data_IF_922544481564
#
_entry.id   IF_922544481564
#
_cell.length_a   1.000
_cell.length_b   1.000
_cell.length_c   1.000
_cell.angle_alpha   90.00
_cell.angle_beta   90.00
_cell.angle_gamma   90.00
#
_symmetry.space_group_name_H-M   'P 1'
#
loop_
_entity.id
_entity.type
_entity.pdbx_description
1 polymer ?
#
# COMPACT_ATOMS: atom_id res chain seq x y z
N UNK A 1 -33.04 -4.56 25.06
CA UNK A 1 -31.93 -4.27 25.42
C UNK A 1 -30.86 -4.18 23.68
N UNK A 2 -30.51 -5.45 24.03
CA UNK A 2 -29.84 -5.58 22.64
C UNK A 2 -29.80 -4.55 21.20
N UNK A 3 -31.49 -4.63 21.15
CA UNK A 3 -31.73 -3.60 19.80
C UNK A 3 -31.18 -2.10 19.72
N UNK A 4 -31.41 -1.98 21.00
CA UNK A 4 -30.25 -0.28 21.17
C UNK A 4 -29.41 -0.08 20.88
N UNK A 5 -28.11 -1.17 21.60
CA UNK A 5 -26.97 -1.11 21.21
C UNK A 5 -26.69 -1.55 20.21
N UNK A 6 -27.18 -2.16 19.10
CA UNK A 6 -26.69 -2.67 17.38
C UNK A 6 -27.19 -1.40 16.78
N UNK A 7 -28.09 -0.58 17.17
CA UNK A 7 -28.70 0.83 16.82
C UNK A 7 -26.96 1.68 16.65
N UNK A 8 -26.80 2.10 18.03
CA UNK A 8 -25.45 2.93 18.55
C UNK A 8 -24.48 2.33 17.23
N UNK A 9 -24.05 1.45 17.71
CA UNK A 9 -22.69 0.50 16.85
C UNK A 9 -22.87 1.41 15.25
N UNK A 10 -24.19 0.84 14.60
CA UNK A 10 -24.08 1.01 13.26
C UNK A 10 -24.11 2.61 12.74
N UNK A 11 -24.55 3.41 13.48
CA UNK A 11 -24.06 4.84 13.65
C UNK A 11 -23.10 5.35 13.79
N UNK A 12 -22.34 4.66 14.85
CA UNK A 12 -21.02 4.88 15.01
C UNK A 12 -20.09 5.00 14.15
N UNK A 13 -20.07 3.82 13.35
CA UNK A 13 -19.49 3.03 11.90
C UNK A 13 -19.60 3.91 11.00
N UNK A 14 -20.33 4.17 10.82
CA UNK A 14 -20.72 5.47 9.79
C UNK A 14 -20.54 6.04 9.97
N UNK A 15 -20.00 6.88 10.47
CA UNK A 15 -19.59 8.26 10.75
C UNK A 15 -18.26 7.74 10.69
N UNK A 16 -17.61 7.06 11.24
CA UNK A 16 -15.93 6.41 11.08
C UNK A 16 -15.76 6.77 9.92
N UNK A 17 -16.80 5.81 8.88
CA UNK A 17 -16.43 5.21 7.58
C UNK A 17 -16.69 6.82 6.26
N UNK A 18 -17.18 7.44 6.75
CA UNK A 18 -17.21 9.26 5.99
C UNK A 18 -16.16 9.35 6.83
N UNK A 19 -15.17 10.02 7.64
CA UNK A 19 -14.34 10.47 8.25
C UNK A 19 -13.01 9.93 7.04
N UNK A 20 -12.78 8.21 7.48
CA UNK A 20 -12.01 7.52 6.96
C UNK A 20 -12.36 8.17 4.97
N UNK A 21 -13.27 8.06 4.41
CA UNK A 21 -13.68 8.01 3.27
C UNK A 21 -12.92 9.41 2.57
N UNK A 22 -13.40 10.68 3.18
CA UNK A 22 -13.06 11.73 3.50
C UNK A 22 -11.26 12.06 3.06
N UNK A 23 -10.27 11.28 4.19
CA UNK A 23 -9.00 11.04 4.70
C UNK A 23 -8.72 10.62 3.29
N UNK A 24 -9.43 9.68 2.50
CA UNK A 24 -8.55 8.48 1.97
C UNK A 24 -8.32 9.58 0.10
N UNK A 25 -9.87 10.55 0.09
CA UNK A 25 -9.71 11.18 -1.24
C UNK A 25 -8.89 12.06 -0.93
N UNK A 26 -8.42 13.01 0.42
CA UNK A 26 -7.62 14.28 0.16
C UNK A 26 -6.64 13.65 0.02
N UNK A 27 -5.92 12.64 0.59
CA UNK A 27 -4.86 11.76 0.38
C UNK A 27 -4.37 11.43 -0.86
N UNK A 28 -5.48 10.90 -1.60
CA UNK A 28 -5.25 10.26 -3.05
C UNK A 28 -4.89 11.87 -4.11
N UNK A 29 -5.58 12.88 -3.68
CA UNK A 29 -5.15 14.04 -4.51
C UNK A 29 -3.55 14.93 -4.09
N UNK A 30 -3.40 14.36 -3.12
CA UNK A 30 -2.02 14.64 -2.41
C UNK A 30 -0.61 14.29 -3.28
N UNK A 31 -1.01 12.88 -3.23
CA UNK A 31 -0.02 11.63 -3.46
C UNK A 31 -0.27 11.71 -5.39
N UNK A 32 -1.31 12.43 -6.09
CA UNK A 32 -1.30 12.52 -7.08
C UNK A 32 -0.59 13.51 -7.52
N UNK A 33 -0.82 14.54 -7.02
CA UNK A 33 0.39 16.21 -7.02
C UNK A 33 1.46 15.54 -7.22
N UNK A 34 1.98 14.75 -6.07
CA UNK A 34 3.44 14.61 -5.63
C UNK A 34 4.14 13.70 -6.93
N UNK A 35 2.83 12.60 -7.35
CA UNK A 35 3.50 11.47 -8.48
C UNK A 35 3.72 12.54 -9.61
N UNK A 36 3.15 13.46 -9.84
CA UNK A 36 2.94 14.39 -11.46
C UNK A 36 4.39 15.08 -10.92
N UNK A 37 4.82 15.75 -9.88
CA UNK A 37 5.96 16.46 -9.47
C UNK A 37 7.48 15.27 -9.90
N UNK A 38 7.08 14.20 -9.23
CA UNK A 38 8.53 13.46 -9.22
C UNK A 38 8.37 13.01 -10.56
N UNK A 39 7.43 12.38 -11.54
CA UNK A 39 7.27 12.10 -12.71
C UNK A 39 8.59 13.20 -13.75
N UNK A 40 8.03 14.47 -13.30
CA UNK A 40 8.35 15.54 -14.61
C UNK A 40 9.95 15.61 -14.11
N UNK A 41 10.59 15.84 -12.78
CA UNK A 41 11.82 15.96 -12.07
C UNK A 41 12.83 14.40 -12.29
N UNK A 42 12.36 13.31 -12.89
CA UNK A 42 12.67 12.00 -13.54
C UNK A 42 12.66 11.88 -14.96
N UNK A 43 12.13 12.65 -15.71
CA UNK A 43 11.53 12.66 -17.20
C UNK A 43 13.10 13.71 -17.54
N UNK A 44 12.77 14.80 -16.73
CA UNK A 44 13.92 15.74 -16.64
C UNK A 44 15.66 15.87 -16.54
N UNK A 45 15.57 14.69 -15.54
CA UNK A 45 16.57 13.93 -15.28
C UNK A 45 17.41 13.01 -16.48
N UNK A 46 16.21 12.36 -17.02
CA UNK A 46 16.89 11.22 -17.96
C UNK A 46 17.10 12.26 -19.34
N UNK A 47 16.88 13.44 -19.74
CA UNK A 47 17.41 14.20 -20.39
C UNK A 47 18.66 15.15 -20.08
N UNK A 48 19.42 14.88 -19.20
CA UNK A 48 20.58 15.42 -18.78
C UNK A 48 21.71 15.01 -18.37
N UNK A 49 21.42 13.37 -18.55
CA UNK A 49 22.72 12.90 -19.16
C UNK A 49 23.44 12.26 -17.86
N UNK A 50 23.09 13.21 -16.68
CA UNK A 50 23.83 12.61 -15.41
C UNK A 50 23.62 11.25 -14.94
N UNK A 51 24.20 10.33 -15.23
CA UNK A 51 23.18 8.93 -14.78
C UNK A 51 23.94 8.48 -13.27
N UNK A 52 23.33 8.74 -12.36
CA UNK A 52 24.13 8.42 -10.93
C UNK A 52 23.05 7.66 -10.31
N UNK A 53 23.20 6.86 -9.33
CA UNK A 53 22.15 5.85 -8.37
C UNK A 53 20.88 6.54 -8.19
N UNK A 54 20.90 7.80 -7.80
CA UNK A 54 20.26 8.73 -7.20
C UNK A 54 18.81 8.84 -8.14
N UNK A 55 18.88 8.04 -9.10
CA UNK A 55 17.57 7.79 -10.37
C UNK A 55 16.89 6.96 -10.11
N UNK A 56 17.74 5.92 -9.47
CA UNK A 56 16.99 4.57 -9.19
C UNK A 56 15.72 5.07 -8.06
N UNK A 57 16.52 5.65 -7.34
CA UNK A 57 15.95 6.00 -5.58
C UNK A 57 14.70 6.80 -5.84
N UNK A 58 14.66 7.70 -6.90
CA UNK A 58 13.57 8.31 -7.53
C UNK A 58 12.72 7.41 -8.23
N UNK A 59 12.90 6.50 -8.78
CA UNK A 59 11.65 5.73 -9.35
C UNK A 59 10.83 5.13 -8.50
N UNK A 60 11.76 4.33 -7.61
CA UNK A 60 11.71 4.04 -6.47
C UNK A 60 10.09 4.66 -5.32
N UNK A 61 10.43 5.83 -5.28
CA UNK A 61 9.85 6.41 -4.38
C UNK A 61 8.52 6.37 -5.43
N UNK A 62 8.39 7.18 -6.97
CA UNK A 62 7.19 7.20 -7.59
C UNK A 62 6.85 6.00 -7.62
N UNK A 63 7.15 4.90 -7.78
CA UNK A 63 6.21 3.29 -7.51
C UNK A 63 5.60 3.58 -6.15
N UNK A 64 6.17 4.02 -5.74
CA UNK A 64 5.28 4.27 -4.15
C UNK A 64 3.65 4.71 -3.98
N UNK A 65 4.29 5.94 -5.02
CA UNK A 65 3.04 7.28 -4.60
C UNK A 65 1.78 6.37 -5.65
N UNK A 66 2.20 5.72 -6.43
CA UNK A 66 1.41 4.75 -7.76
C UNK A 66 0.52 3.84 -6.54
N UNK A 67 1.62 2.98 -6.03
CA UNK A 67 0.78 1.68 -5.45
C UNK A 67 -0.16 2.45 -3.86
N UNK A 68 -0.24 3.26 -3.24
CA UNK A 68 -1.14 4.05 -2.43
C UNK A 68 -2.04 4.28 -3.16
N UNK A 69 -1.64 5.42 -4.22
CA UNK A 69 -2.88 5.62 -5.34
C UNK A 69 -3.91 4.21 -5.56
N UNK A 70 -3.29 3.39 -5.87
CA UNK A 70 -3.73 1.91 -6.61
C UNK A 70 -4.85 1.55 -5.60
N UNK A 71 -4.24 1.74 -4.46
CA UNK A 71 -4.94 1.45 -3.03
C UNK A 71 -6.34 1.87 -2.77
N UNK A 72 -5.66 3.22 -3.03
CA UNK A 72 -7.21 3.96 -2.82
C UNK A 72 -8.29 3.62 -3.65
N UNK A 73 -7.88 3.99 -5.25
CA UNK A 73 -9.15 3.21 -5.97
C UNK A 73 -9.77 1.70 -5.62
N UNK A 74 -8.55 1.08 -5.20
CA UNK A 74 -9.09 -0.55 -5.10
C UNK A 74 -10.02 -0.63 -3.70
N UNK A 75 -9.96 0.29 -2.59
CA UNK A 75 -11.04 0.54 -1.65
C UNK A 75 -12.18 1.31 -1.57
N UNK A 76 -12.18 2.27 -2.50
CA UNK A 76 -13.36 2.64 -3.16
C UNK A 76 -14.03 1.95 -4.66
N UNK A 77 -14.02 0.87 -5.20
CA UNK A 77 -14.19 -0.27 -5.65
C UNK A 77 -14.86 -1.14 -5.12
N UNK A 78 -14.30 -1.52 -4.01
CA UNK A 78 -14.54 -2.63 -3.35
C UNK A 78 -15.95 -2.25 -2.29
N UNK A 79 -16.77 -1.31 -2.84
CA UNK A 79 -17.57 -0.68 -1.92
C UNK A 79 -17.40 -0.31 -0.40
N UNK A 80 -16.22 0.49 -0.17
CA UNK A 80 -15.68 0.69 0.91
C UNK A 80 -15.29 -0.73 2.19
N UNK A 81 -16.17 -1.63 1.87
CA UNK A 81 -15.24 -2.93 2.65
C UNK A 81 -13.39 -3.05 1.88
N UNK A 82 -12.74 -3.39 3.19
CA UNK A 82 -11.39 -3.97 3.18
C UNK A 82 -11.22 -4.87 2.74
N UNK A 83 -11.18 -5.69 1.47
CA UNK A 83 -10.83 -6.87 1.65
C UNK A 83 -9.19 -7.34 1.89
N UNK A 84 -9.25 -7.95 3.04
CA UNK A 84 -8.43 -8.29 3.74
C UNK A 84 -7.11 -8.70 2.88
N UNK A 85 -7.47 -9.59 1.58
CA UNK A 85 -6.47 -10.36 0.76
C UNK A 85 -5.68 -8.91 -0.23
N UNK A 86 -6.24 -7.89 -0.59
CA UNK A 86 -5.74 -6.74 -1.05
C UNK A 86 -4.47 -5.84 -0.15
N UNK A 87 -5.09 -5.90 1.37
CA UNK A 87 -4.21 -5.29 2.19
C UNK A 87 -3.00 -6.53 2.20
N UNK A 88 -3.32 -7.98 1.78
CA UNK A 88 -2.00 -8.52 2.01
C UNK A 88 -1.23 -8.18 0.77
N UNK A 89 -1.62 -8.34 -0.48
CA UNK A 89 -0.53 -8.06 -1.57
C UNK A 89 0.07 -6.44 -1.74
N UNK A 90 -0.98 -5.58 -0.86
CA UNK A 90 -0.06 -4.42 -0.78
C UNK A 90 1.11 -4.66 0.23
N UNK A 91 1.08 -5.04 1.11
CA UNK A 91 2.26 -5.31 2.27
C UNK A 91 3.22 -5.84 1.54
N UNK A 92 2.90 -7.28 1.07
CA UNK A 92 4.37 -7.72 0.08
C UNK A 92 4.81 -6.81 -0.92
N UNK A 93 3.90 -6.31 -1.66
CA UNK A 93 4.76 -5.32 -2.77
C UNK A 93 5.64 -4.16 -1.89
N UNK A 94 4.85 -3.54 -0.69
CA UNK A 94 6.20 -2.74 0.10
C UNK A 94 7.26 -2.95 0.45
N UNK A 95 7.17 -4.66 1.24
CA UNK A 95 8.19 -5.23 1.71
C UNK A 95 9.16 -5.31 0.48
N UNK A 96 8.72 -5.70 -0.41
CA UNK A 96 10.02 -6.04 -1.84
C UNK A 96 10.22 -4.71 -2.18
N UNK A 97 9.89 -3.78 -2.14
CA UNK A 97 10.22 -2.67 -2.41
C UNK A 97 10.97 -1.37 -1.44
N UNK A 98 10.71 -2.07 -0.19
CA UNK A 98 11.97 -1.85 1.15
C UNK A 98 13.13 -2.43 0.94
N UNK A 99 13.23 -3.73 0.60
CA UNK A 99 14.64 -4.60 -0.11
C UNK A 99 15.55 -3.49 -1.14
N UNK A 100 14.44 -3.20 -2.20
CA UNK A 100 15.46 -2.86 -3.29
C UNK A 100 15.86 -1.84 -2.74
N UNK A 101 15.50 -0.68 -1.91
CA UNK A 101 16.20 0.49 -1.37
C UNK A 101 17.18 -0.01 -0.71
N UNK A 102 17.14 -0.62 0.31
CA UNK A 102 18.26 -0.95 1.43
C UNK A 102 19.82 -1.22 0.73
N UNK A 103 20.17 -0.49 0.06
CA UNK A 103 21.70 -0.81 -0.49
C UNK A 103 22.59 -1.03 0.42
N UNK A 104 22.69 -0.58 1.93
CA UNK A 104 23.60 -0.67 2.41
C UNK A 104 24.49 -1.56 3.72
N UNK A 105 23.58 -2.92 3.60
CA UNK A 105 24.12 -3.69 4.99
C UNK A 105 23.60 -4.81 4.66
N UNK A 106 24.72 -6.35 4.21
CA UNK A 106 24.37 -7.19 3.53
C UNK A 106 23.25 -7.78 5.48
N UNK A 107 23.26 -7.93 6.28
CA UNK A 107 22.97 -8.27 7.62
C UNK A 107 21.41 -7.54 7.01
N UNK A 108 20.45 -6.82 6.70
CA UNK A 108 19.54 -6.11 6.62
C UNK A 108 18.92 -7.19 5.47
N UNK A 109 19.26 -7.14 4.19
CA UNK A 109 18.91 -8.03 3.67
C UNK A 109 18.19 -9.58 3.84
N UNK A 110 19.28 -9.72 4.82
CA UNK A 110 18.87 -11.65 5.41
C UNK A 110 17.40 -11.20 6.06
N UNK A 111 17.40 -10.07 7.15
CA UNK A 111 16.03 -9.87 8.17
C UNK A 111 14.84 -9.75 6.91
N UNK A 112 15.29 -8.94 5.57
CA UNK A 112 14.16 -8.51 4.95
C UNK A 112 13.65 -10.18 4.52
N UNK A 113 14.26 -11.08 3.90
CA UNK A 113 14.25 -12.24 3.11
C UNK A 113 13.60 -13.22 4.31
N UNK A 114 13.85 -13.08 5.49
CA UNK A 114 13.06 -13.57 6.76
C UNK A 114 11.83 -12.97 6.71
N UNK A 115 11.31 -11.94 6.56
CA UNK A 115 10.08 -11.47 6.51
C UNK A 115 9.06 -11.38 5.41
N UNK A 116 9.56 -11.70 4.61
CA UNK A 116 9.01 -11.99 3.28
C UNK A 116 8.50 -13.38 3.17
N UNK A 117 9.63 -14.62 3.91
CA UNK A 117 9.52 -15.84 4.48
C UNK A 117 8.11 -16.05 5.31
N UNK A 118 7.95 -15.08 6.01
CA UNK A 118 6.86 -15.10 6.84
C UNK A 118 5.74 -14.90 6.38
N UNK A 119 5.89 -13.69 5.79
CA UNK A 119 4.59 -13.03 5.00
C UNK A 119 4.26 -13.76 3.90
N UNK A 120 4.63 -14.64 3.20
CA UNK A 120 4.05 -15.71 2.22
C UNK A 120 3.46 -16.90 2.98
N UNK A 121 4.29 -17.24 3.97
CA UNK A 121 3.46 -18.06 5.10
C UNK A 121 2.22 -18.07 5.37
N UNK A 122 1.88 -16.95 5.92
CA UNK A 122 0.54 -15.92 6.68
C UNK A 122 -0.26 -15.82 5.65
N UNK A 123 0.10 -15.76 4.38
CA UNK A 123 -0.62 -15.59 3.18
C UNK A 123 -0.80 -17.28 2.87
N UNK A 124 0.29 -18.04 2.95
CA UNK A 124 -0.21 -19.70 2.45
C UNK A 124 -1.64 -19.69 3.63
N UNK A 125 -1.02 -19.97 4.60
CA UNK A 125 -2.30 -19.95 5.92
C UNK A 125 -3.79 -19.77 5.62
N UNK A 126 -3.37 -18.22 5.43
CA UNK A 126 -4.91 -17.43 5.39
C UNK A 126 -5.85 -17.78 3.64
N UNK A 127 -4.85 -17.80 2.43
CA UNK A 127 -5.64 -18.87 1.46
C UNK A 127 -6.50 -20.38 1.63
N UNK A 128 -5.39 -20.90 2.60
CA UNK A 128 -5.39 -22.32 2.83
C UNK A 128 -6.73 -22.74 3.53
N UNK A 129 -6.61 -21.80 4.28
CA UNK A 129 -8.58 -21.48 5.06
C UNK A 129 -9.65 -21.37 4.51
N UNK A 130 -9.40 -20.64 3.31
CA UNK A 130 -10.62 -20.01 3.07
C UNK A 130 -10.47 -21.09 1.52
N UNK A 131 -10.00 -22.19 1.36
CA UNK A 131 -10.42 -23.82 0.78
C UNK A 131 -10.79 -24.70 1.47
N UNK A 132 -11.24 -24.44 2.34
CA UNK A 132 -12.01 -25.75 3.34
C UNK A 132 -13.08 -25.63 3.68
N UNK A 133 -13.74 -24.37 3.49
CA UNK A 133 -15.19 -23.75 3.47
C UNK A 133 -15.77 -24.00 2.03
N UNK A 134 -15.42 -24.89 1.23
CA UNK A 134 -16.53 -25.05 -0.34
C UNK A 134 -16.01 -26.46 0.08
#
# INVERSE_FOLDING_TARGET
MKDKLTAYTVEFSGRLQVALNISLLVLSVILLAFLCRDLYELVLSLFNANTSYNSIEGILVYFLYFEFISLIIIYFKSKYHFPLHYFVYVAITAIIRAIILTHDNSVHTLIYTLAIFILVGILYICTSDRLKDE
#
